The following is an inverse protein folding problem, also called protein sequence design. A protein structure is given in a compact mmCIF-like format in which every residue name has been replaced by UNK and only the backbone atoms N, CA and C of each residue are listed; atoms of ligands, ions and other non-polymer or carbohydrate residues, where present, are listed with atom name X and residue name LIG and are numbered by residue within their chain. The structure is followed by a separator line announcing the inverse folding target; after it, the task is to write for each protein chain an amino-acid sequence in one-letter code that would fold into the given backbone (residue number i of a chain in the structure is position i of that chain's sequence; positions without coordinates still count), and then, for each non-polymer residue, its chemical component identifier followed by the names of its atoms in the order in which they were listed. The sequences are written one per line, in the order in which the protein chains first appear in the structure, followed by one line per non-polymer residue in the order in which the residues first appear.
data_IF_088680412445
#
_entry.id   IF_088680412445
#
_cell.length_a   1.000
_cell.length_b   1.000
_cell.length_c   1.000
_cell.angle_alpha   90.00
_cell.angle_beta   90.00
_cell.angle_gamma   90.00
#
_symmetry.space_group_name_H-M   'P 1'
#
loop_
_entity.id
_entity.type
_entity.pdbx_description
1 polymer ?
#
# COMPACT_ATOMS: atom_id res chain seq x y z
N UNK A 1 -20.37 -12.99 16.56
CA UNK A 1 -20.53 -12.77 15.24
C UNK A 1 -19.48 -12.70 14.40
N UNK A 2 -19.05 -13.46 13.72
CA UNK A 2 -17.83 -13.39 13.24
C UNK A 2 -18.00 -12.46 11.39
N UNK A 3 -18.11 -11.64 11.44
CA UNK A 3 -17.51 -10.74 10.39
C UNK A 3 -15.86 -10.37 9.84
N UNK A 4 -15.37 -11.79 9.19
CA UNK A 4 -13.94 -12.33 8.98
C UNK A 4 -13.79 -11.33 8.16
N UNK A 5 -12.52 -10.52 8.17
CA UNK A 5 -11.45 -9.40 7.31
C UNK A 5 -10.99 -10.45 6.49
N UNK A 6 -10.52 -10.33 5.24
CA UNK A 6 -10.12 -11.53 4.78
C UNK A 6 -8.86 -9.98 3.61
N UNK A 7 -7.56 -10.83 3.47
CA UNK A 7 -6.51 -10.12 2.87
C UNK A 7 -6.58 -10.68 1.35
N UNK A 8 -7.14 -10.03 0.52
CA UNK A 8 -6.63 -10.39 -1.31
C UNK A 8 -5.07 -10.71 -1.67
N UNK A 9 -5.11 -11.65 -2.70
CA UNK A 9 -3.57 -11.71 -3.24
C UNK A 9 -2.74 -10.24 -3.61
N UNK A 10 -3.59 -9.23 -3.29
CA UNK A 10 -3.20 -7.41 -4.27
C UNK A 10 -3.11 -7.17 -2.75
N UNK A 11 -3.23 -7.61 -1.06
CA UNK A 11 -2.90 -7.03 -0.20
C UNK A 11 -4.35 -6.08 0.43
N UNK A 12 -5.13 -5.81 -0.81
CA UNK A 12 -6.30 -5.50 0.01
C UNK A 12 -7.77 -6.19 0.93
N UNK A 13 -8.03 -5.24 1.90
CA UNK A 13 -9.01 -5.65 2.95
C UNK A 13 -10.47 -6.33 2.61
N UNK A 14 -10.68 -7.23 2.34
CA UNK A 14 -12.12 -7.49 1.91
C UNK A 14 -13.09 -8.17 3.14
N UNK A 15 -14.36 -8.13 2.86
CA UNK A 15 -15.33 -9.02 3.70
C UNK A 15 -15.97 -9.62 2.51
N UNK A 16 -16.97 -10.95 2.84
CA UNK A 16 -17.47 -11.34 2.14
C UNK A 16 -18.65 -10.40 2.23
N UNK A 17 -19.82 -10.57 1.05
CA UNK A 17 -20.83 -10.12 1.05
C UNK A 17 -22.20 -10.92 2.21
N UNK A 18 -21.88 -12.06 1.82
CA UNK A 18 -22.98 -12.85 2.43
C UNK A 18 -22.70 -12.81 3.88
N UNK A 19 -21.26 -12.86 4.43
CA UNK A 19 -20.92 -12.74 5.76
C UNK A 19 -21.28 -11.35 6.40
N UNK A 20 -21.21 -10.53 5.63
CA UNK A 20 -22.04 -8.90 5.93
C UNK A 20 -23.61 -8.92 5.49
N UNK A 21 -24.14 -9.57 5.08
CA UNK A 21 -25.56 -9.31 4.86
C UNK A 21 -26.01 -10.20 5.99
N UNK A 22 -25.52 -11.25 6.47
CA UNK A 22 -25.56 -11.90 8.10
C UNK A 22 -25.35 -11.20 8.51
N UNK A 23 -23.98 -10.71 9.13
CA UNK A 23 -23.82 -10.12 10.27
C UNK A 23 -24.67 -8.68 10.47
N UNK A 24 -25.66 -7.87 9.20
CA UNK A 24 -26.50 -7.38 9.32
C UNK A 24 -27.77 -7.62 10.06
N UNK A 25 -27.81 -9.12 10.33
CA UNK A 25 -29.27 -9.80 10.64
C UNK A 25 -30.38 -9.62 9.81
N UNK A 26 -29.94 -9.68 8.45
CA UNK A 26 -31.46 -9.38 6.99
C UNK A 26 -31.29 -10.98 6.62
N UNK A 27 -32.39 -10.97 6.22
CA UNK A 27 -33.09 -12.24 5.44
C UNK A 27 -32.38 -13.03 4.80
N UNK A 28 -31.83 -14.15 4.57
CA UNK A 28 -30.70 -14.63 3.57
C UNK A 28 -31.34 -14.68 2.30
N UNK A 29 -32.96 -14.83 1.83
CA UNK A 29 -33.30 -15.00 0.68
C UNK A 29 -33.28 -13.62 -0.50
N UNK A 30 -33.47 -12.44 0.78
CA UNK A 30 -33.06 -10.76 0.08
C UNK A 30 -31.40 -10.77 -0.08
N UNK A 31 -30.64 -11.65 0.09
CA UNK A 31 -29.19 -12.02 -0.48
C UNK A 31 -28.73 -11.11 -1.61
N UNK A 32 -29.31 -11.40 -2.83
CA UNK A 32 -29.27 -10.95 -3.92
C UNK A 32 -29.68 -9.83 -4.38
N UNK A 33 -30.65 -9.40 -3.68
CA UNK A 33 -31.64 -8.29 -4.32
C UNK A 33 -30.81 -7.56 -3.60
N UNK A 34 -30.93 -7.50 -2.43
CA UNK A 34 -30.01 -6.66 -1.54
C UNK A 34 -28.35 -6.31 -2.01
N UNK A 35 -27.54 -7.14 -2.33
CA UNK A 35 -26.54 -6.78 -2.88
C UNK A 35 -26.23 -6.37 -4.12
N UNK A 36 -27.18 -6.46 -5.07
CA UNK A 36 -27.79 -5.81 -6.27
C UNK A 36 -28.21 -4.31 -6.14
N UNK A 37 -28.52 -4.14 -4.72
CA UNK A 37 -29.08 -2.47 -4.77
C UNK A 37 -27.86 -1.43 -4.22
N UNK A 38 -27.11 -2.42 -3.00
CA UNK A 38 -25.49 -2.09 -2.46
C UNK A 38 -24.47 -1.67 -3.79
N UNK A 39 -24.44 -2.19 -4.66
CA UNK A 39 -23.59 -2.14 -5.64
C UNK A 39 -24.07 -1.45 -6.98
N UNK A 40 -25.28 -0.84 -7.06
CA UNK A 40 -25.76 0.04 -7.53
C UNK A 40 -26.01 1.52 -6.84
N UNK A 41 -26.29 1.69 -5.75
CA UNK A 41 -26.61 2.79 -4.81
C UNK A 41 -25.47 3.83 -4.64
N UNK A 42 -25.81 5.49 -4.13
CA UNK A 42 -24.46 5.92 -4.22
C UNK A 42 -23.98 6.02 -2.83
N UNK A 43 -22.74 6.45 -2.78
CA UNK A 43 -22.12 6.78 -1.23
C UNK A 43 -20.96 7.76 -1.71
N UNK A 44 -20.83 7.95 -0.21
CA UNK A 44 -19.76 9.33 -0.12
C UNK A 44 -18.81 8.32 0.22
N UNK A 45 -17.45 7.82 -0.78
CA UNK A 45 -16.65 7.84 -0.28
C UNK A 45 -15.44 8.64 -0.01
N UNK A 46 -14.12 7.94 0.50
CA UNK A 46 -13.28 9.18 0.76
C UNK A 46 -12.67 10.35 -0.46
N UNK A 47 -13.06 9.80 -1.86
CA UNK A 47 -12.85 10.16 -2.95
C UNK A 47 -14.03 10.67 -3.60
N UNK A 48 -14.67 10.87 -2.75
CA UNK A 48 -15.95 11.30 -3.17
C UNK A 48 -17.31 10.91 -3.64
N UNK A 49 -18.50 11.85 -4.02
CA UNK A 49 -19.85 10.72 -4.04
C UNK A 49 -20.34 10.06 -5.12
N UNK A 50 -20.03 8.61 -5.17
CA UNK A 50 -20.25 8.37 -6.07
C UNK A 50 -20.61 6.22 -6.17
N UNK A 51 -21.11 5.64 -7.17
CA UNK A 51 -20.96 4.29 -7.49
C UNK A 51 -19.84 3.57 -7.05
N UNK A 52 -20.90 2.28 -6.15
CA UNK A 52 -19.50 1.64 -6.30
C UNK A 52 -18.62 1.13 -7.33
N UNK A 53 -17.00 0.92 -7.15
CA UNK A 53 -16.51 0.38 -9.15
C UNK A 53 -15.81 -1.06 -8.53
N UNK A 54 -16.41 -1.68 -9.69
CA UNK A 54 -15.93 -3.36 -9.61
C UNK A 54 -14.21 -3.16 -9.86
N UNK A 55 -13.99 -4.26 -9.54
CA UNK A 55 -12.29 -4.23 -9.42
C UNK A 55 -11.82 -3.55 -8.47
N UNK A 56 -12.51 -2.22 -7.77
CA UNK A 56 -11.71 -1.21 -6.70
C UNK A 56 -12.50 -1.59 -5.50
N UNK A 57 -14.08 -1.40 -5.40
CA UNK A 57 -14.81 -1.28 -4.31
C UNK A 57 -15.21 -3.01 -4.07
N UNK A 58 -15.28 -3.61 -5.49
CA UNK A 58 -16.48 -4.82 -4.85
C UNK A 58 -15.41 -5.43 -5.75
N UNK A 59 -15.66 -6.83 -5.85
CA UNK A 59 -15.21 -8.28 -6.91
C UNK A 59 -16.07 -9.48 -6.51
N UNK A 60 -16.41 -9.93 -7.92
CA UNK A 60 -17.16 -11.21 -8.03
C UNK A 60 -16.00 -12.23 -7.31
N UNK A 61 -17.02 -13.29 -6.77
CA UNK A 61 -16.45 -14.29 -6.81
C UNK A 61 -16.19 -15.23 -7.57
N UNK A 62 -14.83 -15.53 -8.37
CA UNK A 62 -14.77 -16.27 -9.34
C UNK A 62 -15.47 -17.88 -9.31
N UNK A 63 -15.38 -18.59 -7.99
CA UNK A 63 -15.61 -20.09 -6.85
C UNK A 63 -16.93 -20.41 -7.23
N UNK A 64 -17.78 -19.20 -8.13
CA UNK A 64 -19.13 -20.16 -8.26
C UNK A 64 -19.35 -20.78 -9.07
N UNK A 65 -19.43 -21.54 -9.16
CA UNK A 65 -19.11 -22.51 -10.34
C UNK A 65 -20.35 -23.50 -10.82
N UNK A 66 -21.46 -22.93 -9.96
CA UNK A 66 -22.97 -23.77 -10.87
C UNK A 66 -24.39 -22.77 -9.86
N UNK A 67 -24.38 -21.77 -8.86
CA UNK A 67 -25.31 -21.78 -8.37
C UNK A 67 -25.69 -20.65 -8.54
N UNK A 68 -26.76 -19.88 -8.38
CA UNK A 68 -28.40 -19.05 -8.78
C UNK A 68 -27.90 -18.04 -7.91
N UNK A 69 -27.12 -17.79 -6.52
CA UNK A 69 -26.59 -16.54 -5.90
C UNK A 69 -24.90 -16.41 -6.11
N UNK A 70 -24.88 -15.32 -6.49
CA UNK A 70 -23.57 -14.87 -6.69
C UNK A 70 -22.71 -14.20 -5.66
N UNK A 71 -21.70 -14.77 -5.08
CA UNK A 71 -20.91 -14.80 -3.83
C UNK A 71 -20.08 -12.52 -4.54
N UNK A 72 -19.89 -12.03 -3.44
CA UNK A 72 -19.09 -10.89 -3.65
C UNK A 72 -18.18 -10.68 -2.59
N UNK A 73 -16.91 -9.94 -2.73
CA UNK A 73 -16.34 -9.36 -1.98
C UNK A 73 -16.40 -7.97 -1.92
N UNK A 74 -16.83 -7.12 -0.72
CA UNK A 74 -16.48 -5.95 -0.83
C UNK A 74 -15.02 -5.16 0.31
N UNK A 75 -14.47 -4.44 -0.47
CA UNK A 75 -13.36 -3.48 0.59
C UNK A 75 -14.42 -3.30 1.82
N UNK A 76 -13.25 -2.57 2.77
CA UNK A 76 -13.69 -2.12 4.19
C UNK A 76 -14.65 -0.56 3.89
N UNK A 77 -14.02 -0.13 3.18
CA UNK A 77 -15.10 1.34 3.19
C UNK A 77 -16.41 1.00 2.27
N UNK A 78 -16.65 0.33 1.58
CA UNK A 78 -17.88 0.15 0.71
C UNK A 78 -18.64 -0.92 2.16
N UNK A 79 -18.06 -1.90 2.59
CA UNK A 79 -18.93 -2.69 3.58
C UNK A 79 -19.02 -1.59 4.78
N UNK A 80 -18.17 -0.71 5.02
CA UNK A 80 -19.01 0.12 6.44
C UNK A 80 -19.61 1.07 5.75
N UNK A 81 -19.91 1.57 4.04
CA UNK A 81 -21.01 2.77 3.80
C UNK A 81 -22.44 1.57 3.62
N UNK A 82 -21.92 0.52 3.24
CA UNK A 82 -23.32 -0.52 3.11
C UNK A 82 -23.94 -1.00 4.43
N UNK A 83 -23.07 -0.67 5.79
CA UNK A 83 -23.63 -1.09 6.66
C UNK A 83 -24.04 -0.04 6.95
N UNK A 84 -24.13 0.98 7.02
CA UNK A 84 -24.68 2.48 7.62
C UNK A 84 -25.67 2.89 6.86
N UNK A 85 -25.76 2.31 5.84
CA UNK A 85 -26.88 2.61 4.85
C UNK A 85 -28.18 1.61 4.87
N UNK A 86 -27.86 0.40 5.41
CA UNK A 86 -28.88 -0.91 5.61
C UNK A 86 -29.57 -0.24 6.94
N UNK A 87 -30.89 -0.65 6.86
CA UNK A 87 -31.75 -0.71 7.84
C UNK A 87 -31.73 -1.85 8.56
N UNK A 88 -30.67 -1.58 9.43
CA UNK A 88 -30.67 -2.92 10.54
C UNK A 88 -29.95 -2.41 11.98
N UNK A 89 -30.75 -3.20 13.16
CA UNK A 89 -30.60 -2.38 14.16
C UNK A 89 -28.89 -2.60 14.89
N UNK A 90 -28.01 -3.28 14.27
CA UNK A 90 -26.62 -3.38 14.25
C UNK A 90 -25.94 -2.85 13.85
N UNK A 91 -26.44 -2.04 13.14
CA UNK A 91 -25.65 -1.65 11.54
C UNK A 91 -24.58 -0.52 12.30
N UNK A 92 -24.72 0.01 13.46
CA UNK A 92 -24.01 1.05 13.90
C UNK A 92 -22.20 -0.10 14.30
N UNK A 93 -22.87 -1.02 15.31
CA UNK A 93 -21.83 -1.67 15.83
C UNK A 93 -20.91 -2.41 14.62
N UNK A 94 -21.51 -3.25 13.73
CA UNK A 94 -20.29 -3.44 12.19
C UNK A 94 -20.32 -2.39 11.74
N UNK A 95 -20.66 -1.44 11.58
CA UNK A 95 -19.67 -0.36 11.13
C UNK A 95 -18.68 0.22 11.63
N UNK A 96 -19.09 0.76 13.39
CA UNK A 96 -17.54 0.65 14.02
C UNK A 96 -16.65 -0.24 14.40
N UNK A 97 -17.13 -1.42 14.22
CA UNK A 97 -15.81 -2.21 13.85
C UNK A 97 -14.74 -2.68 12.29
N UNK A 98 -15.99 -2.28 11.72
CA UNK A 98 -14.87 -2.07 9.76
C UNK A 98 -14.41 -0.92 10.13
N UNK A 99 -14.86 0.57 10.77
CA UNK A 99 -13.99 1.78 10.35
C UNK A 99 -12.73 1.73 11.42
N UNK A 100 -12.70 0.96 12.83
CA UNK A 100 -11.87 0.54 13.55
C UNK A 100 -10.91 -0.08 12.50
N UNK A 101 -10.74 -1.54 11.60
CA UNK A 101 -10.38 -1.87 11.14
C UNK A 101 -9.47 -1.08 9.94
N UNK A 102 -10.09 -0.18 9.33
CA UNK A 102 -10.11 0.85 8.29
C UNK A 102 -9.34 1.84 8.89
N UNK A 103 -9.38 2.54 10.23
CA UNK A 103 -8.14 3.18 11.08
C UNK A 103 -6.83 2.58 10.70
N UNK A 104 -6.85 1.25 11.25
CA UNK A 104 -6.14 0.66 12.04
C UNK A 104 -4.97 0.16 10.33
N UNK A 105 -5.45 0.33 9.59
CA UNK A 105 -4.45 0.06 8.19
C UNK A 105 -5.50 0.63 7.19
N UNK A 106 -5.26 2.10 7.09
CA UNK A 106 -6.01 3.07 5.69
C UNK A 106 -5.56 2.50 4.45
N UNK A 107 -6.53 2.48 3.71
CA UNK A 107 -5.80 2.28 2.37
C UNK A 107 -5.79 3.51 1.46
N UNK A 108 -6.37 5.14 2.12
CA UNK A 108 -6.15 6.08 1.68
C UNK A 108 -5.03 6.87 2.10
N UNK A 109 -4.51 7.73 2.40
CA UNK A 109 -3.72 8.95 2.78
C UNK A 109 -4.40 9.75 3.58
N UNK A 110 -4.35 9.62 4.60
CA UNK A 110 -4.92 11.24 4.96
C UNK A 110 -3.54 11.71 6.42
N UNK A 111 -2.68 12.29 6.06
CA UNK A 111 -2.06 12.98 7.20
C UNK A 111 -2.81 14.13 7.52
N UNK A 112 -2.09 14.39 9.07
CA UNK A 112 -2.38 15.84 9.50
C UNK A 112 -0.95 16.21 9.51
N UNK A 113 -0.90 17.60 9.85
CA UNK A 113 0.05 18.82 9.72
C UNK A 113 1.32 18.18 10.01
N UNK A 114 1.62 17.54 11.14
CA UNK A 114 2.52 17.01 12.06
C UNK A 114 2.74 15.90 11.01
N UNK A 115 2.24 14.75 11.02
CA UNK A 115 2.11 13.39 9.80
C UNK A 115 3.36 13.83 8.26
N UNK A 116 2.89 14.98 7.69
CA UNK A 116 3.01 15.23 6.78
C UNK A 116 4.44 16.08 6.78
N UNK A 117 5.04 17.14 8.03
CA UNK A 117 6.14 17.05 8.46
C UNK A 117 7.45 16.26 8.88
N UNK A 118 6.62 14.59 9.68
CA UNK A 118 7.23 13.58 9.47
C UNK A 118 7.41 12.96 8.37
N UNK A 119 6.50 12.75 7.29
CA UNK A 119 7.39 12.11 5.90
C UNK A 119 7.87 12.95 5.02
N UNK A 120 8.11 14.31 5.24
CA UNK A 120 8.94 15.53 4.65
C UNK A 120 10.12 15.23 4.96
N UNK A 121 10.98 15.05 6.40
CA UNK A 121 12.07 14.48 6.95
C UNK A 121 12.32 13.25 6.63
N UNK A 122 11.50 12.43 6.40
CA UNK A 122 11.75 10.98 6.24
C UNK A 122 12.32 10.59 4.79
N UNK A 123 11.27 11.53 3.74
CA UNK A 123 11.58 11.56 2.61
C UNK A 123 13.36 12.12 2.36
N UNK A 124 13.67 13.46 3.03
CA UNK A 124 15.14 13.99 2.99
C UNK A 124 15.90 12.89 3.64
N UNK A 125 15.31 11.70 4.30
CA UNK A 125 16.34 11.05 4.96
C UNK A 125 16.60 9.71 4.02
N UNK A 126 15.56 9.21 2.79
CA UNK A 126 15.63 8.27 2.05
C UNK A 126 16.56 8.78 1.18
N UNK A 127 16.85 10.16 0.74
CA UNK A 127 18.15 10.80 -0.36
C UNK A 127 19.65 9.48 0.54
N UNK A 128 19.14 9.11 1.29
CA UNK A 128 20.85 8.19 1.79
C UNK A 128 20.37 7.01 1.28
N UNK A 129 21.61 5.79 0.85
CA UNK A 129 21.75 4.82 0.31
C UNK A 129 21.55 3.88 1.64
N UNK A 130 21.90 3.88 2.71
CA UNK A 130 21.80 3.20 4.05
C UNK A 130 20.78 3.55 4.29
N UNK A 131 19.39 4.64 4.71
CA UNK A 131 18.09 4.45 5.21
C UNK A 131 17.47 3.91 4.32
N UNK A 132 17.35 3.92 2.98
CA UNK A 132 16.72 3.28 2.24
C UNK A 132 17.02 1.51 1.90
N UNK A 133 18.53 0.53 2.16
CA UNK A 133 18.61 -0.63 2.53
C UNK A 133 18.35 -1.08 3.87
N UNK A 134 18.01 -0.48 4.34
CA UNK A 134 17.82 -0.32 5.90
C UNK A 134 16.06 -0.78 5.98
N UNK A 135 15.73 -0.09 5.17
CA UNK A 135 14.35 0.05 5.06
C UNK A 135 13.80 -1.15 4.17
N UNK A 136 14.82 -1.66 3.02
CA UNK A 136 14.18 -3.12 2.73
C UNK A 136 14.68 -4.02 3.38
N UNK A 137 15.84 -4.06 3.86
CA UNK A 137 16.06 -4.77 5.16
C UNK A 137 14.94 -5.57 5.98
N UNK A 138 14.60 -4.56 6.44
CA UNK A 138 13.60 -4.52 7.66
C UNK A 138 12.01 -4.93 6.79
N UNK A 139 11.63 -4.99 5.95
CA UNK A 139 10.73 -5.33 5.10
C UNK A 139 10.90 -6.46 4.59
N UNK A 140 12.13 -7.00 4.18
CA UNK A 140 11.97 -8.26 4.04
C UNK A 140 12.07 -9.37 5.51
N UNK A 141 12.33 -8.62 6.40
CA UNK A 141 12.01 -9.16 7.50
C UNK A 141 11.01 -9.87 8.21
N UNK A 142 9.84 -8.62 7.88
CA UNK A 142 8.77 -8.66 8.03
C UNK A 142 7.72 -9.83 6.89
N UNK A 143 8.47 -9.46 5.55
CA UNK A 143 7.92 -10.60 4.52
C UNK A 143 8.60 -11.84 4.86
N UNK A 144 9.45 -12.42 5.57
CA UNK A 144 10.14 -13.43 6.00
C UNK A 144 9.41 -14.35 6.99
N UNK A 145 8.93 -13.11 8.05
CA UNK A 145 8.01 -13.44 9.33
C UNK A 145 7.03 -14.45 8.66
N UNK A 146 6.34 -13.15 7.56
CA UNK A 146 4.50 -13.53 7.13
C UNK A 146 4.37 -14.72 6.47
N UNK A 147 5.37 -15.05 5.56
CA UNK A 147 5.43 -15.76 4.83
C UNK A 147 6.36 -17.61 4.96
N UNK A 148 6.81 -17.17 6.07
CA UNK A 148 8.03 -18.22 6.81
C UNK A 148 9.08 -18.61 5.37
N UNK A 149 9.56 -17.87 4.43
CA UNK A 149 10.36 -18.16 2.91
C UNK A 149 10.94 -16.08 2.78
N UNK A 150 12.11 -16.63 2.76
CA UNK A 150 12.59 -15.60 1.32
C UNK A 150 12.12 -15.82 0.00
N UNK A 151 12.18 -16.46 -0.09
CA UNK A 151 13.00 -17.16 -1.78
C UNK A 151 11.69 -16.32 -3.01
N UNK A 152 10.47 -15.65 -2.60
CA UNK A 152 9.88 -14.93 -3.79
C UNK A 152 9.76 -13.22 -3.21
N UNK A 153 10.66 -13.18 -2.65
CA UNK A 153 10.67 -11.84 -1.94
C UNK A 153 11.28 -10.64 -3.35
N UNK A 154 12.12 -11.47 -4.03
CA UNK A 154 12.36 -9.77 -5.29
C UNK A 154 11.33 -9.94 -6.07
N UNK A 155 10.48 -11.29 -6.51
CA UNK A 155 9.48 -11.28 -6.60
C UNK A 155 8.25 -10.04 -6.21
N UNK A 156 7.90 -10.62 -5.38
CA UNK A 156 7.09 -9.91 -4.60
C UNK A 156 7.08 -8.38 -4.37
N UNK A 157 8.80 -7.85 -4.12
CA UNK A 157 9.18 -6.94 -4.00
C UNK A 157 8.92 -5.56 -5.65
N UNK A 158 9.06 -6.57 -6.35
CA UNK A 158 8.86 -6.13 -7.87
C UNK A 158 7.72 -5.83 -8.41
N UNK A 159 6.81 -7.02 -8.05
CA UNK A 159 4.99 -6.50 -8.26
C UNK A 159 4.72 -5.81 -7.48
N UNK A 160 4.73 -5.34 -6.56
CA UNK A 160 4.46 -4.66 -4.92
C UNK A 160 4.62 -3.12 -5.09
N UNK A 161 6.52 -3.29 -5.23
CA UNK A 161 6.67 -1.88 -4.62
C UNK A 161 7.50 -1.24 -5.43
N UNK A 162 8.62 -2.11 -6.03
CA UNK A 162 9.18 -0.95 -7.68
C UNK A 162 8.37 -1.17 -8.67
N UNK A 163 7.37 -2.01 -9.13
CA UNK A 163 6.93 -1.71 -10.06
C UNK A 163 7.51 -1.80 -11.49
N UNK A 164 8.78 -2.27 -11.65
CA UNK A 164 9.54 -2.17 -12.79
C UNK A 164 10.54 -3.08 -12.70
N UNK A 165 10.84 -4.31 -13.79
CA UNK A 165 11.57 -5.25 -13.77
C UNK A 165 13.29 -4.24 -14.23
N UNK A 166 13.91 -5.53 -13.69
CA UNK A 166 15.27 -5.14 -14.27
C UNK A 166 15.95 -4.93 -15.50
N UNK A 167 15.03 -5.84 -16.45
CA UNK A 167 14.79 -5.87 -18.10
C UNK A 167 14.66 -4.44 -18.42
N UNK A 168 13.18 -3.88 -17.90
CA UNK A 168 12.64 -3.05 -18.51
C UNK A 168 13.66 -1.59 -17.96
N UNK A 169 14.03 -2.07 -16.87
CA UNK A 169 15.00 -0.58 -16.49
C UNK A 169 16.39 -1.03 -17.49
N UNK A 170 16.79 -2.12 -17.80
CA UNK A 170 18.04 -1.81 -18.85
C UNK A 170 17.70 -1.41 -20.34
N UNK A 171 16.69 -2.26 -20.61
CA UNK A 171 16.01 -1.02 -21.91
C UNK A 171 15.61 0.29 -21.80
N UNK A 172 14.51 1.07 -21.15
CA UNK A 172 14.79 2.19 -20.49
C UNK A 172 16.47 2.97 -20.62
N UNK A 173 17.41 2.24 -20.17
CA UNK A 173 19.13 3.16 -19.69
C UNK A 173 19.57 2.82 -21.28
N UNK A 174 19.18 1.71 -22.60
CA UNK A 174 19.54 1.99 -23.74
C UNK A 174 19.26 2.80 -24.23
N UNK A 175 17.69 2.91 -24.19
CA UNK A 175 16.85 3.69 -25.31
C UNK A 175 17.60 5.27 -24.89
N UNK A 176 17.74 6.05 -23.37
CA UNK A 176 18.64 7.57 -22.82
C UNK A 176 19.91 7.16 -23.79
N UNK A 177 21.06 5.91 -24.11
CA UNK A 177 21.97 5.97 -24.31
C UNK A 177 23.02 6.12 -22.58
N UNK A 178 22.60 5.98 -21.70
CA UNK A 178 22.98 5.48 -20.35
C UNK A 178 24.13 4.72 -19.48
N UNK A 179 25.24 5.03 -19.73
CA UNK A 179 25.77 3.54 -19.58
C UNK A 179 25.63 2.98 -17.94
N UNK A 180 25.66 1.61 -17.96
CA UNK A 180 25.48 0.54 -16.75
C UNK A 180 25.96 -0.85 -17.06
N UNK A 181 26.54 -1.50 -15.78
CA UNK A 181 27.10 -2.63 -15.80
C UNK A 181 25.53 -3.61 -15.85
N UNK A 182 26.15 -5.00 -16.47
CA UNK A 182 25.24 -6.55 -15.61
C UNK A 182 25.09 -6.92 -14.55
N UNK A 183 25.92 -6.18 -13.46
CA UNK A 183 26.19 -6.72 -12.39
C UNK A 183 25.28 -5.55 -11.55
N UNK A 184 24.98 -4.30 -11.96
CA UNK A 184 24.15 -3.67 -11.34
C UNK A 184 22.59 -4.16 -10.83
N UNK A 185 22.43 -4.08 -9.36
CA UNK A 185 21.10 -4.13 -8.85
C UNK A 185 19.95 -3.22 -9.06
N UNK A 186 19.12 -3.44 -9.26
CA UNK A 186 17.65 -2.61 -9.14
C UNK A 186 18.02 -1.27 -8.77
N UNK A 187 18.48 -1.12 -7.52
CA UNK A 187 18.71 0.12 -6.87
C UNK A 187 19.64 0.94 -7.85
N UNK A 188 20.51 0.54 -8.27
CA UNK A 188 21.69 0.92 -9.17
C UNK A 188 21.47 1.36 -10.65
N UNK A 189 20.71 0.66 -10.99
CA UNK A 189 19.57 1.19 -12.17
C UNK A 189 18.96 1.96 -11.81
N UNK A 190 18.25 1.97 -11.34
CA UNK A 190 16.97 3.54 -10.42
C UNK A 190 17.99 4.41 -10.61
N UNK A 191 18.98 4.56 -9.65
CA UNK A 191 19.61 5.75 -9.47
C UNK A 191 20.33 6.25 -10.93
N UNK A 192 20.31 5.33 -11.56
CA UNK A 192 21.06 5.78 -13.50
C UNK A 192 19.94 6.82 -13.78
N UNK A 193 18.52 5.67 -13.81
CA UNK A 193 17.50 6.18 -14.71
C UNK A 193 16.43 7.28 -14.22
N UNK A 194 15.99 7.21 -12.54
CA UNK A 194 15.47 8.36 -12.19
C UNK A 194 15.72 8.29 -10.68
N UNK A 195 16.54 9.10 -10.03
CA UNK A 195 16.80 8.83 -8.66
C UNK A 195 15.63 9.06 -7.35
N UNK A 196 15.16 10.03 -7.82
CA UNK A 196 14.14 10.31 -7.22
C UNK A 196 12.72 8.98 -6.45
N UNK A 197 12.56 7.97 -8.15
CA UNK A 197 12.41 6.49 -8.07
C UNK A 197 12.58 6.08 -6.62
N UNK A 198 13.76 6.11 -5.76
CA UNK A 198 14.71 5.21 -5.17
C UNK A 198 13.50 6.04 -3.68
N UNK A 199 13.96 7.01 -3.42
CA UNK A 199 12.98 7.71 -2.61
C UNK A 199 11.39 7.33 -2.34
N UNK A 200 11.01 7.10 -3.59
CA UNK A 200 9.58 6.43 -3.77
C UNK A 200 9.81 5.07 -3.03
N UNK A 201 10.69 4.23 -3.53
CA UNK A 201 10.69 2.67 -3.01
C UNK A 201 11.01 2.54 -2.00
N UNK A 202 11.76 3.22 -1.57
CA UNK A 202 12.15 3.27 0.27
C UNK A 202 11.30 3.55 1.23
N UNK A 203 10.02 4.85 0.68
CA UNK A 203 9.34 4.98 1.94
C UNK A 203 8.05 3.96 1.77
N UNK A 204 8.42 3.37 0.23
CA UNK A 204 7.25 2.09 0.49
C UNK A 204 7.68 1.08 1.45
N UNK A 205 8.57 0.45 0.97
CA UNK A 205 9.73 -0.50 1.86
C UNK A 205 9.42 0.24 2.97
N UNK A 206 9.69 1.69 3.56
CA UNK A 206 10.22 1.70 5.38
C UNK A 206 8.40 1.75 5.64
N UNK A 207 7.47 2.04 5.65
CA UNK A 207 6.17 2.05 6.04
C UNK A 207 5.35 0.62 5.71
N UNK A 208 6.00 -0.18 4.77
CA UNK A 208 5.65 -1.98 4.20
C UNK A 208 5.96 -2.41 5.33
N UNK A 209 7.40 -2.36 5.62
CA UNK A 209 8.10 -2.77 7.34
C UNK A 209 7.59 -2.39 8.58
N UNK A 210 6.90 -1.65 8.58
CA UNK A 210 6.15 -1.15 9.88
C UNK A 210 4.55 -1.68 10.06
N UNK A 211 4.38 -2.24 8.89
CA UNK A 211 2.76 -3.71 8.94
C UNK A 211 1.51 -2.46 7.88
N UNK A 212 1.90 -1.52 7.84
CA UNK A 212 1.08 -0.58 7.12
C UNK A 212 0.52 -1.63 5.59
N UNK A 213 -0.63 -1.07 4.96
CA UNK A 213 -0.99 -1.84 3.87
C UNK A 213 0.05 -1.71 2.15
N UNK A 214 0.50 -2.30 2.04
CA UNK A 214 1.22 -2.17 0.23
C UNK A 214 0.49 -0.90 -0.37
N UNK A 215 -0.84 -0.50 -0.58
CA UNK A 215 -1.98 0.42 -1.16
C UNK A 215 -1.16 1.74 -0.30
N UNK A 216 -1.35 1.65 0.84
CA UNK A 216 -1.17 2.75 1.53
C UNK A 216 0.33 2.91 1.03
N UNK A 217 1.25 2.71 1.68
CA UNK A 217 2.60 2.72 1.25
C UNK A 217 2.72 3.29 -0.06
N UNK A 218 2.31 2.68 -0.88
CA UNK A 218 2.54 3.33 -2.12
C UNK A 218 1.84 4.43 -2.28
N UNK A 219 0.79 5.21 -1.52
CA UNK A 219 0.48 6.55 -1.88
C UNK A 219 1.45 6.98 -0.79
N UNK A 220 1.85 6.72 0.17
CA UNK A 220 2.85 7.45 0.69
C UNK A 220 4.09 8.01 -0.30
N UNK A 221 4.73 6.78 -0.65
CA UNK A 221 5.97 6.59 -1.52
C UNK A 221 5.52 7.50 -2.61
N UNK A 222 4.07 7.78 -3.27
CA UNK A 222 4.30 8.98 -4.44
C UNK A 222 4.12 10.34 -4.08
N UNK A 223 3.58 10.52 -2.62
CA UNK A 223 4.03 11.87 -1.91
C UNK A 223 5.17 12.27 -1.91
N UNK A 224 5.46 10.84 -1.16
CA UNK A 224 6.92 11.43 -1.06
C UNK A 224 8.10 11.74 -2.19
N UNK A 225 7.97 11.07 -3.55
CA UNK A 225 8.45 11.05 -4.52
C UNK A 225 7.56 13.00 -5.47
N UNK A 226 6.54 13.52 -4.71
CA UNK A 226 6.13 14.73 -5.23
C UNK A 226 7.46 15.58 -4.53
N UNK A 227 7.15 15.46 -3.09
CA UNK A 227 7.80 15.86 -2.11
C UNK A 227 9.33 16.34 -2.75
N UNK A 228 9.95 15.13 -2.98
CA UNK A 228 11.73 14.99 -3.37
C UNK A 228 11.48 15.67 -4.80
N UNK A 229 10.78 15.63 -5.85
CA UNK A 229 11.27 16.24 -6.94
C UNK A 229 10.79 18.03 -6.75
N UNK A 230 9.80 18.08 -5.86
CA UNK A 230 9.36 20.00 -5.29
C UNK A 230 10.66 20.50 -4.61
N UNK A 231 11.10 19.77 -3.84
CA UNK A 231 12.36 20.28 -3.02
C UNK A 231 13.56 19.80 -4.02
N UNK A 232 13.92 19.32 -5.03
CA UNK A 232 14.64 19.12 -5.58
C UNK A 232 15.84 18.18 -5.14
N UNK A 233 15.98 17.31 -4.28
CA UNK A 233 16.08 16.37 -3.74
C UNK A 233 17.52 15.50 -4.33
N UNK A 234 18.65 15.19 -4.25
CA UNK A 234 19.59 14.38 -4.60
C UNK A 234 19.68 13.05 -3.88
N UNK A 235 19.75 12.43 -4.55
CA UNK A 235 20.18 11.07 -3.64
C UNK A 235 21.44 10.81 -3.41
N UNK A 236 21.88 10.22 -2.89
CA UNK A 236 24.11 10.44 -2.22
C UNK A 236 23.65 8.66 -1.69
N UNK A 237 25.33 7.99 -2.10
CA UNK A 237 25.27 7.16 -1.63
C UNK A 237 26.73 6.96 -0.41
N UNK A 238 26.01 7.25 0.50
CA UNK A 238 26.20 7.76 2.12
C UNK A 238 27.19 6.45 2.55
N UNK A 239 27.53 5.22 1.90
CA UNK A 239 27.83 4.00 2.47
C UNK A 239 29.86 4.02 2.06
N UNK A 240 30.03 4.76 1.33
CA UNK A 240 31.65 4.76 1.20
C UNK A 240 32.24 6.51 2.36
N UNK A 241 31.04 7.52 3.56
CA UNK A 241 31.35 8.68 3.14
C UNK A 241 30.10 9.25 3.31
N UNK A 242 30.16 10.36 3.83
CA UNK A 242 28.75 11.84 3.88
C UNK A 242 29.71 12.51 2.94
N UNK A 243 29.12 12.65 1.89
CA UNK A 243 29.41 14.01 0.73
C UNK A 243 29.34 15.39 1.39
N UNK A 244 29.48 16.05 1.16
CA UNK A 244 29.78 17.67 1.59
C UNK A 244 28.44 18.16 1.10
N UNK A 245 27.66 17.60 0.16
CA UNK A 245 26.64 17.68 -0.87
C UNK A 245 25.17 17.22 0.06
N UNK A 246 24.98 16.18 0.57
CA UNK A 246 24.30 15.27 1.26
C UNK A 246 22.95 16.37 1.84
N UNK A 247 21.76 15.69 1.56
CA UNK A 247 20.70 16.81 1.78
C UNK A 247 20.56 16.89 3.50
N UNK A 248 20.71 17.64 3.98
CA UNK A 248 20.22 17.97 5.63
C UNK A 248 19.11 17.38 5.99
N UNK A 249 19.19 15.85 6.77
CA UNK A 249 18.00 15.61 7.65
C UNK A 249 18.15 15.23 8.73
N UNK A 250 17.06 15.28 9.77
CA UNK A 250 17.46 15.18 11.28
C UNK A 250 18.20 14.09 11.66
N UNK A 251 19.20 13.91 12.48
CA UNK A 251 20.12 13.13 12.29
C UNK A 251 19.44 11.70 13.08
N UNK A 252 18.62 12.59 14.39
CA UNK A 252 18.06 11.25 15.17
C UNK A 252 17.05 10.62 14.20
N UNK A 253 16.12 11.33 13.14
CA UNK A 253 15.74 10.52 12.83
C UNK A 253 16.38 9.44 11.28
N UNK A 254 17.62 9.99 10.90
CA UNK A 254 18.69 9.39 10.40
C UNK A 254 18.87 8.07 11.15
N UNK A 255 19.53 8.43 12.17
CA UNK A 255 19.75 7.14 13.24
C UNK A 255 19.28 6.15 13.11
N UNK A 256 17.52 6.21 13.79
CA UNK A 256 16.17 5.69 14.07
C UNK A 256 16.37 4.45 12.51
N UNK A 257 16.18 5.36 11.43
CA UNK A 257 16.11 4.52 10.08
C UNK A 257 17.61 3.79 9.74
N UNK A 258 18.54 3.76 10.21
CA UNK A 258 19.41 3.29 9.93
C UNK A 258 19.41 1.93 11.02
N UNK A 259 19.55 2.06 12.36
CA UNK A 259 19.23 1.50 13.44
C UNK A 259 18.76 -0.11 13.36
N UNK A 260 18.24 -0.64 12.06
CA UNK A 260 18.18 -2.24 11.88
C UNK A 260 19.17 -3.10 10.73
N UNK A 261 20.21 -2.69 10.45
CA UNK A 261 21.05 -3.18 9.74
C UNK A 261 22.18 -3.72 10.53
N UNK A 262 21.79 -3.92 11.67
CA UNK A 262 22.44 -4.70 12.69
C UNK A 262 22.40 -5.38 13.09
#
# INVERSE_FOLDING_TARGET
MDLTIRVSKKGTRVVKASELHRALGLADHHYQANVRVWIKDVYQFADGIRKPVGMQDYARSTNTKTDVVHEYYFNLELARLVALATKSKVKQAIATKLSKEEQVYPEHVQLTAEQTMELLEQTKAMTRFSCQAAAEERHLKQYTRRTGSADYWNRYRVDNVVKITVDELRAKLRDRNIPFNRNHRVRELLMRFDPVECIRVGIVDHYAAQGYSIPYALELGKLARELANTMRLEVTDDRQGEGLFTTPADVELIRQLQRAAA
#
